data_IF_928108975990
#
_entry.id   IF_928108975990
#
_cell.length_a   1.000
_cell.length_b   1.000
_cell.length_c   1.000
_cell.angle_alpha   90.00
_cell.angle_beta   90.00
_cell.angle_gamma   90.00
#
_symmetry.space_group_name_H-M   'P 1'
#
loop_
_entity.id
_entity.type
_entity.pdbx_description
1 polymer ?
#
# COMPACT_ATOMS: atom_id res chain seq x y z
N UNK A 1 -44.30 25.51 13.12
CA UNK A 1 -43.35 25.06 11.73
C UNK A 1 -42.53 24.60 12.11
N UNK A 2 -42.21 23.35 11.60
CA UNK A 2 -40.95 22.69 12.30
C UNK A 2 -39.72 23.18 11.66
N UNK A 3 -38.69 23.35 12.36
CA UNK A 3 -36.88 23.59 11.86
C UNK A 3 -36.91 22.68 11.56
N UNK A 4 -36.16 22.18 9.82
CA UNK A 4 -35.83 21.35 9.93
C UNK A 4 -33.88 21.00 10.06
N UNK A 5 -33.89 20.46 11.14
CA UNK A 5 -32.31 20.36 11.06
C UNK A 5 -31.72 19.34 10.42
N UNK A 6 -30.96 19.11 9.08
CA UNK A 6 -30.42 18.38 8.17
C UNK A 6 -29.33 18.22 9.55
N UNK A 7 -28.87 16.85 10.07
CA UNK A 7 -27.54 16.48 10.83
C UNK A 7 -26.50 17.06 9.40
N UNK A 8 -25.32 17.82 9.81
CA UNK A 8 -24.66 18.29 9.51
C UNK A 8 -23.58 17.14 9.41
N UNK A 9 -22.87 16.65 8.39
CA UNK A 9 -21.93 15.17 7.81
C UNK A 9 -20.94 15.89 8.87
N UNK A 10 -20.78 14.86 10.03
CA UNK A 10 -19.19 15.10 11.05
C UNK A 10 -18.24 14.61 10.00
N UNK A 11 -17.39 15.90 10.54
CA UNK A 11 -15.89 15.89 9.66
C UNK A 11 -15.43 14.66 9.94
N UNK A 12 -15.71 13.73 8.67
CA UNK A 12 -14.67 12.68 8.68
C UNK A 12 -12.97 12.92 8.58
N UNK A 13 -13.07 12.02 10.06
CA UNK A 13 -11.52 11.52 10.37
C UNK A 13 -10.36 12.34 9.49
N UNK A 14 -9.59 13.07 9.34
CA UNK A 14 -8.58 14.23 8.11
C UNK A 14 -7.66 12.57 7.99
N UNK A 15 -7.74 12.81 6.21
CA UNK A 15 -6.91 11.67 5.85
C UNK A 15 -4.92 11.54 5.89
N UNK A 16 -4.51 10.50 6.73
CA UNK A 16 -3.26 10.35 7.26
C UNK A 16 -2.36 10.55 6.13
N UNK A 17 -1.77 11.59 5.75
CA UNK A 17 -1.30 11.82 4.54
C UNK A 17 0.34 11.37 4.72
N UNK A 18 0.78 10.69 6.01
CA UNK A 18 1.84 10.05 6.11
C UNK A 18 1.95 8.85 5.35
N UNK A 19 0.03 7.75 5.81
CA UNK A 19 -0.20 6.49 5.15
C UNK A 19 -0.22 6.76 3.48
N UNK A 20 -0.35 7.71 3.00
CA UNK A 20 -0.05 7.90 1.25
C UNK A 20 1.08 8.13 1.04
N UNK A 21 1.73 8.47 1.91
CA UNK A 21 3.24 8.54 1.79
C UNK A 21 4.02 6.99 1.60
N UNK A 22 3.44 6.97 2.78
CA UNK A 22 4.09 5.03 2.99
C UNK A 22 3.70 4.38 1.64
N UNK A 23 2.46 4.28 1.61
CA UNK A 23 2.21 3.62 0.53
C UNK A 23 3.05 3.97 -1.16
N UNK A 24 3.35 5.22 -1.35
CA UNK A 24 3.85 5.69 -2.30
C UNK A 24 4.87 5.16 -2.84
N UNK A 25 5.94 5.04 -1.32
CA UNK A 25 7.41 4.63 -1.19
C UNK A 25 7.50 3.50 -1.33
N UNK A 26 6.49 2.44 -0.66
CA UNK A 26 6.19 1.41 -1.18
C UNK A 26 5.99 0.64 -2.50
N UNK A 27 5.32 1.50 -3.13
CA UNK A 27 5.04 1.23 -4.91
C UNK A 27 6.31 1.48 -5.41
N UNK A 28 7.56 2.24 -5.49
CA UNK A 28 7.99 2.45 -6.01
C UNK A 28 9.34 1.36 -5.58
N UNK A 29 9.49 0.15 -4.52
CA UNK A 29 10.03 -0.35 -4.19
C UNK A 29 9.14 -1.60 -4.94
N UNK A 30 8.18 -1.91 -5.14
CA UNK A 30 7.17 -2.71 -5.56
C UNK A 30 7.42 -2.85 -6.82
N UNK A 31 7.36 -2.01 -7.87
CA UNK A 31 7.70 -1.78 -9.01
C UNK A 31 9.05 -2.40 -9.69
N UNK A 32 10.05 -2.17 -8.76
CA UNK A 32 11.32 -2.36 -8.79
C UNK A 32 11.64 -3.79 -8.48
N UNK A 33 10.50 -4.32 -7.61
CA UNK A 33 10.97 -5.68 -7.68
C UNK A 33 10.10 -6.96 -8.80
N UNK A 34 9.24 -5.76 -9.62
CA UNK A 34 7.70 -6.45 -10.56
C UNK A 34 8.28 -6.73 -11.61
N UNK A 35 9.71 -5.81 -12.25
CA UNK A 35 9.73 -5.24 -13.33
C UNK A 35 10.69 -7.08 -14.18
N UNK A 36 11.15 -7.69 -13.47
CA UNK A 36 11.53 -8.86 -14.15
C UNK A 36 10.58 -9.96 -14.34
N UNK A 37 10.32 -9.87 -13.14
CA UNK A 37 9.03 -10.78 -13.41
C UNK A 37 7.59 -10.46 -14.47
N UNK A 38 7.61 -9.34 -14.66
CA UNK A 38 6.37 -8.42 -15.18
C UNK A 38 7.37 -9.52 -16.77
N UNK A 39 8.00 -8.53 -16.96
CA UNK A 39 8.56 -8.73 -18.40
C UNK A 39 9.02 -10.03 -18.83
N UNK A 40 8.94 -10.49 -17.91
CA UNK A 40 9.67 -12.39 -17.97
C UNK A 40 8.02 -12.95 -18.52
N UNK A 41 6.68 -12.99 -18.16
CA UNK A 41 5.56 -13.51 -17.97
C UNK A 41 5.07 -13.21 -19.79
N UNK A 42 5.80 -12.14 -20.70
CA UNK A 42 5.72 -12.60 -21.74
C UNK A 42 6.12 -13.77 -22.93
N UNK A 43 7.08 -14.26 -21.91
CA UNK A 43 8.41 -15.35 -22.67
C UNK A 43 7.54 -16.64 -21.87
N UNK A 44 7.24 -17.67 -23.08
CA UNK A 44 6.42 -19.10 -22.46
C UNK A 44 7.78 -19.71 -22.43
N UNK A 45 8.91 -19.41 -21.87
CA UNK A 45 10.06 -20.27 -21.28
C UNK A 45 10.23 -20.57 -19.83
N UNK A 46 10.41 -21.74 -19.71
CA UNK A 46 9.95 -22.82 -18.13
C UNK A 46 11.59 -22.22 -18.16
N UNK A 47 12.12 -20.90 -17.09
CA UNK A 47 13.26 -21.20 -17.03
C UNK A 47 13.99 -22.24 -15.98
N UNK A 48 14.74 -23.05 -16.58
CA UNK A 48 15.78 -23.96 -15.90
C UNK A 48 16.93 -22.85 -14.86
N UNK A 49 16.80 -23.32 -14.12
CA UNK A 49 17.81 -22.49 -13.14
C UNK A 49 19.17 -21.79 -13.33
N UNK A 50 19.22 -20.62 -13.82
CA UNK A 50 20.58 -19.99 -14.15
C UNK A 50 21.24 -19.60 -12.66
N UNK A 51 22.61 -19.78 -12.57
CA UNK A 51 22.90 -18.92 -11.30
C UNK A 51 22.67 -17.60 -10.90
N UNK A 52 22.51 -17.03 -9.73
CA UNK A 52 22.15 -15.80 -9.18
C UNK A 52 23.15 -14.75 -9.74
N UNK A 53 23.26 -13.81 -10.59
CA UNK A 53 24.28 -12.83 -10.72
C UNK A 53 24.19 -12.02 -9.92
N UNK A 54 24.96 -10.85 -10.08
CA UNK A 54 25.46 -9.57 -8.84
C UNK A 54 23.70 -8.67 -8.81
N UNK A 55 22.81 -8.94 -9.74
CA UNK A 55 21.82 -7.94 -9.56
C UNK A 55 20.92 -8.92 -9.11
N UNK A 56 20.55 -10.33 -9.01
CA UNK A 56 20.00 -11.16 -8.11
C UNK A 56 20.49 -10.82 -6.84
N UNK A 57 21.08 -11.00 -6.29
CA UNK A 57 21.94 -10.97 -4.97
C UNK A 57 21.69 -9.36 -4.32
N UNK A 58 21.55 -8.69 -5.22
CA UNK A 58 21.71 -7.09 -5.06
C UNK A 58 20.06 -6.65 -4.85
N UNK A 59 18.92 -7.19 -5.55
CA UNK A 59 17.96 -7.36 -5.56
C UNK A 59 17.05 -8.42 -4.21
N UNK A 60 17.85 -9.49 -4.55
CA UNK A 60 16.87 -10.18 -3.21
C UNK A 60 17.92 -9.62 -1.27
N UNK A 61 18.69 -8.91 -1.67
CA UNK A 61 19.03 -8.25 -1.01
C UNK A 61 17.77 -7.04 -0.59
N UNK A 62 18.24 -6.16 -1.26
CA UNK A 62 17.70 -4.43 -1.29
C UNK A 62 16.01 -4.19 -1.67
N UNK A 63 15.24 -5.29 -2.14
CA UNK A 63 14.12 -4.97 -2.68
C UNK A 63 13.22 -6.19 -2.60
N UNK A 64 13.43 -7.10 -2.99
CA UNK A 64 13.27 -9.06 -2.63
C UNK A 64 12.02 -9.11 -1.40
N UNK A 65 10.92 -9.21 -1.39
CA UNK A 65 10.20 -9.73 0.01
C UNK A 65 10.44 -8.18 1.44
N UNK A 66 10.88 -7.21 1.09
CA UNK A 66 10.48 -5.92 2.06
C UNK A 66 10.27 -4.96 1.58
N UNK A 67 8.91 -5.32 0.18
CA UNK A 67 7.97 -3.70 0.19
C UNK A 67 6.67 -4.45 0.00
N UNK A 68 6.43 -5.85 -0.10
CA UNK A 68 5.25 -6.08 -0.40
C UNK A 68 4.40 -6.22 1.35
N UNK A 69 5.93 -6.46 2.52
CA UNK A 69 4.90 -6.67 3.78
C UNK A 69 4.51 -5.03 4.34
N UNK A 70 4.88 -4.12 4.24
CA UNK A 70 4.87 -2.53 3.85
C UNK A 70 3.59 -2.10 3.48
N UNK A 71 2.99 -2.77 1.63
CA UNK A 71 1.87 -3.04 1.43
C UNK A 71 1.19 -3.65 1.74
N UNK A 72 1.04 -4.70 2.37
CA UNK A 72 0.28 -5.88 2.76
C UNK A 72 -0.27 -5.08 4.27
N UNK A 73 0.61 -4.64 5.54
CA UNK A 73 -0.10 -4.14 6.32
C UNK A 73 -0.42 -2.70 6.26
N UNK A 74 -0.33 -2.00 5.48
CA UNK A 74 -0.91 -0.70 4.80
C UNK A 74 -2.76 -0.94 4.67
N UNK A 75 -2.72 -2.24 3.73
CA UNK A 75 -3.53 -2.84 3.10
C UNK A 75 -4.66 -2.96 4.35
N UNK A 76 -4.42 -3.92 5.34
CA UNK A 76 -5.31 -4.01 6.90
C UNK A 76 -5.47 -3.10 7.77
N UNK A 77 -4.30 -1.62 7.83
CA UNK A 77 -4.74 -0.55 8.19
C UNK A 77 -5.77 0.04 7.56
N UNK A 78 -5.44 -0.02 6.20
CA UNK A 78 -6.48 0.75 5.39
C UNK A 78 -8.28 0.56 5.23
N UNK A 79 -8.20 -1.15 5.49
CA UNK A 79 -9.64 -1.65 5.79
C UNK A 79 -10.21 -1.48 6.84
N UNK A 80 -9.44 -1.46 8.18
CA UNK A 80 -10.01 -1.40 9.32
C UNK A 80 -10.14 0.36 9.38
N UNK A 81 -9.36 1.42 8.94
CA UNK A 81 -10.11 2.66 8.87
C UNK A 81 -11.22 2.62 7.89
N UNK A 82 -11.44 1.71 7.25
CA UNK A 82 -12.40 1.91 6.24
C UNK A 82 -13.84 1.85 7.00
N UNK A 83 -13.76 0.29 7.88
CA UNK A 83 -14.74 -0.12 8.42
C UNK A 83 -15.31 1.25 9.68
N UNK A 84 -14.68 1.79 10.43
CA UNK A 84 -14.55 2.74 11.13
C UNK A 84 -15.70 3.79 10.66
N UNK A 85 -15.01 3.82 9.32
CA UNK A 85 -15.78 5.19 8.73
C UNK A 85 -17.28 4.99 7.89
N UNK A 86 -17.02 3.42 7.89
CA UNK A 86 -18.11 3.28 7.11
C UNK A 86 -19.38 2.18 8.77
N UNK A 87 -18.64 2.17 9.62
CA UNK A 87 -20.37 2.26 10.96
C UNK A 87 -20.65 3.45 11.24
N UNK A 88 -20.40 4.74 10.89
CA UNK A 88 -20.72 5.75 11.38
C UNK A 88 -21.67 6.33 10.05
N UNK A 89 -21.48 5.58 8.74
CA UNK A 89 -22.15 6.26 7.56
C UNK A 89 -23.29 5.55 6.92
N UNK A 90 -23.30 4.00 7.35
CA UNK A 90 -24.06 2.87 6.77
C UNK A 90 -24.55 2.02 7.94
N UNK A 91 -25.84 1.53 7.73
CA UNK A 91 -26.22 0.32 8.30
C UNK A 91 -25.42 -0.76 8.17
N UNK A 92 -24.92 -1.10 7.23
CA UNK A 92 -23.73 -2.30 6.79
C UNK A 92 -22.66 -2.70 6.28
N UNK A 93 -21.78 -1.85 7.63
CA UNK A 93 -20.76 -1.75 6.89
C UNK A 93 -19.95 -2.57 6.42
N UNK A 94 -20.17 -3.66 6.80
CA UNK A 94 -19.92 -5.29 6.39
C UNK A 94 -19.90 -5.53 4.90
N UNK A 95 -21.12 -5.28 4.34
CA UNK A 95 -21.70 -5.13 3.32
C UNK A 95 -20.83 -4.18 1.81
N UNK A 96 -20.65 -3.01 2.43
CA UNK A 96 -19.36 -2.56 1.94
C UNK A 96 -18.29 -2.68 1.74
N UNK A 97 -17.85 -3.11 2.82
CA UNK A 97 -15.96 -4.11 2.39
C UNK A 97 -16.34 -5.06 2.10
N UNK A 98 -17.45 -6.28 2.13
CA UNK A 98 -17.34 -7.45 1.07
C UNK A 98 -17.45 -6.95 -0.67
N UNK A 99 -18.55 -5.43 -1.14
CA UNK A 99 -18.48 -5.39 -1.97
C UNK A 99 -17.09 -4.70 -2.14
N UNK A 100 -16.39 -3.93 -1.50
CA UNK A 100 -14.83 -3.35 -1.97
C UNK A 100 -13.78 -4.55 -2.50
N UNK A 101 -13.94 -5.96 -1.26
CA UNK A 101 -12.98 -6.92 -2.21
C UNK A 101 -13.68 -7.42 -2.83
N UNK A 102 -14.81 -7.55 -3.66
CA UNK A 102 -15.07 -8.43 -4.96
C UNK A 102 -15.04 -7.82 -5.91
N UNK A 103 -14.84 -6.20 -5.84
CA UNK A 103 -14.56 -5.37 -6.82
C UNK A 103 -13.20 -5.58 -7.16
N UNK A 104 -12.20 -5.21 -5.80
CA UNK A 104 -10.70 -5.67 -5.86
C UNK A 104 -10.23 -6.97 -6.81
N UNK A 105 -11.13 -7.97 -6.41
CA UNK A 105 -11.13 -9.35 -6.65
C UNK A 105 -11.60 -9.03 -8.58
N UNK A 106 -12.11 -8.54 -8.93
CA UNK A 106 -13.04 -8.43 -10.26
C UNK A 106 -11.68 -7.61 -11.27
N UNK A 107 -11.17 -6.63 -10.59
CA UNK A 107 -10.09 -5.80 -11.32
C UNK A 107 -8.68 -7.01 -11.24
N UNK A 108 -8.55 -7.53 -10.30
CA UNK A 108 -7.17 -8.10 -9.76
C UNK A 108 -7.34 -9.94 -10.87
N UNK A 109 -8.33 -10.10 -10.86
CA UNK A 109 -8.73 -10.96 -11.99
C UNK A 109 -8.78 -10.80 -13.61
N UNK A 110 -9.03 -9.36 -13.76
CA UNK A 110 -8.77 -8.64 -14.59
C UNK A 110 -7.21 -8.63 -15.05
N UNK A 111 -6.62 -8.24 -14.00
CA UNK A 111 -5.05 -8.10 -14.70
C UNK A 111 -4.65 -9.17 -14.96
N UNK A 112 -4.98 -10.32 -14.03
CA UNK A 112 -4.18 -11.40 -13.61
C UNK A 112 -4.50 -12.62 -15.36
N UNK A 113 -5.71 -11.92 -15.81
CA UNK A 113 -5.58 -12.78 -17.38
C UNK A 113 -5.37 -11.80 -18.73
N UNK A 114 -5.63 -10.13 -18.55
CA UNK A 114 -5.36 -9.57 -19.39
C UNK A 114 -3.43 -8.96 -19.40
N UNK A 115 -2.68 -8.73 -18.76
CA UNK A 115 -1.83 -8.31 -18.48
C UNK A 115 -0.55 -9.35 -17.75
N UNK A 116 -0.71 -9.67 -16.49
CA UNK A 116 -0.14 -10.81 -15.64
C UNK A 116 -0.18 -11.31 -14.93
N UNK A 117 0.03 -12.67 -14.76
CA UNK A 117 -0.38 -14.15 -14.03
C UNK A 117 0.07 -13.85 -12.75
N UNK A 118 0.93 -12.93 -11.90
CA UNK A 118 1.41 -12.70 -10.69
C UNK A 118 0.57 -11.95 -9.93
N UNK A 119 -0.67 -11.59 -9.82
CA UNK A 119 -1.11 -10.62 -9.57
C UNK A 119 -1.71 -10.30 -8.35
N UNK A 120 -0.70 -9.48 -7.35
CA UNK A 120 -1.17 -9.42 -6.07
C UNK A 120 -2.51 -8.67 -5.78
N UNK A 121 -2.99 -8.32 -6.42
CA UNK A 121 -4.36 -8.14 -6.01
C UNK A 121 -5.58 -9.13 -5.81
N UNK A 122 -5.40 -9.78 -6.83
CA UNK A 122 -6.52 -10.92 -6.79
C UNK A 122 -6.08 -11.64 -5.17
N UNK A 123 -4.65 -12.09 -4.77
CA UNK A 123 -4.16 -12.43 -3.74
C UNK A 123 -4.57 -11.51 -1.89
N UNK A 124 -4.42 -10.34 -2.78
CA UNK A 124 -5.11 -9.38 -1.68
C UNK A 124 -6.65 -9.46 -1.30
N UNK A 125 -7.09 -9.11 -2.40
CA UNK A 125 -8.96 -9.67 -2.10
C UNK A 125 -9.31 -11.40 -1.86
N UNK A 126 -8.60 -12.29 -1.86
CA UNK A 126 -8.94 -13.30 -1.65
C UNK A 126 -8.47 -13.19 -0.13
N UNK A 127 -7.46 -13.19 0.47
CA UNK A 127 -6.93 -13.15 1.47
C UNK A 127 -7.82 -11.71 2.19
N UNK A 128 -8.05 -10.98 2.01
CA UNK A 128 -8.92 -9.96 2.79
C UNK A 128 -10.51 -10.74 3.02
N UNK A 129 -11.00 -11.45 1.62
CA UNK A 129 -12.72 -12.07 2.26
C UNK A 129 -12.08 -13.19 3.05
N UNK A 130 -10.74 -13.84 2.97
CA UNK A 130 -10.88 -15.00 3.92
C UNK A 130 -10.42 -14.82 5.53
N UNK A 131 -10.13 -13.56 5.87
CA UNK A 131 -9.11 -13.53 6.99
C UNK A 131 -9.57 -11.90 7.14
N UNK A 132 -9.86 -10.95 6.56
CA UNK A 132 -10.04 -9.49 6.96
C UNK A 132 -11.39 -9.27 7.44
N UNK A 133 -12.24 -9.83 6.67
CA UNK A 133 -13.84 -9.68 6.64
C UNK A 133 -14.35 -10.42 8.10
N UNK A 134 -13.55 -11.78 7.79
CA UNK A 134 -14.52 -12.57 9.58
C UNK A 134 -13.14 -11.68 10.73
N UNK A 135 -12.23 -11.23 10.48
CA UNK A 135 -12.05 -10.46 11.66
C UNK A 135 -12.89 -9.23 12.53
N UNK A 136 -13.54 -9.01 11.55
CA UNK A 136 -14.52 -7.74 11.91
C UNK A 136 -15.42 -8.24 12.93
N UNK A 137 -15.64 -9.43 13.06
CA UNK A 137 -16.39 -9.90 13.81
C UNK A 137 -15.49 -10.21 15.84
N UNK A 138 -14.55 -10.34 15.43
CA UNK A 138 -13.63 -10.42 16.59
C UNK A 138 -12.99 -9.52 17.58
N UNK A 139 -12.86 -10.08 18.77
CA UNK A 139 -12.41 -8.77 19.35
C UNK A 139 -11.17 -8.48 19.31
N UNK A 140 -10.52 -7.38 19.10
CA UNK A 140 -8.88 -6.52 19.16
C UNK A 140 -8.03 -7.85 19.55
N UNK A 141 -7.87 -7.97 20.91
CA UNK A 141 -6.74 -9.12 21.14
C UNK A 141 -7.19 -10.39 20.58
N UNK A 142 -8.03 -10.92 20.35
CA UNK A 142 -8.20 -12.10 19.36
C UNK A 142 -7.19 -12.30 18.03
N UNK A 143 -8.03 -10.65 17.06
CA UNK A 143 -7.04 -10.24 15.92
C UNK A 143 -5.26 -10.17 16.17
N UNK A 144 -5.16 -9.94 17.48
CA UNK A 144 -3.24 -9.48 17.37
C UNK A 144 -3.19 -10.86 17.57
N UNK A 145 -3.41 -11.81 18.60
CA UNK A 145 -3.10 -13.23 18.67
C UNK A 145 -3.18 -14.09 17.34
N UNK A 146 -4.57 -13.77 16.82
CA UNK A 146 -3.96 -14.64 15.62
C UNK A 146 -3.11 -13.99 14.55
N UNK A 147 -3.21 -12.50 14.40
CA UNK A 147 -1.87 -11.47 13.28
C UNK A 147 -0.55 -12.25 13.96
N UNK A 148 -0.48 -12.75 15.75
CA UNK A 148 0.99 -12.85 15.51
C UNK A 148 1.52 -14.41 15.30
N UNK A 149 0.17 -14.99 15.33
CA UNK A 149 0.17 -16.57 15.23
C UNK A 149 0.56 -17.06 13.57
N UNK A 150 -0.50 -16.36 12.38
CA UNK A 150 -0.43 -16.47 11.20
C UNK A 150 0.97 -15.92 10.74
N UNK A 151 1.62 -14.88 11.49
CA UNK A 151 3.08 -14.66 11.19
C UNK A 151 3.98 -15.67 11.33
N UNK A 152 4.10 -16.23 12.72
CA UNK A 152 4.82 -16.64 13.21
C UNK A 152 5.23 -18.09 12.04
N UNK A 153 3.96 -18.66 11.87
CA UNK A 153 3.28 -19.79 11.16
C UNK A 153 3.96 -19.44 9.79
N UNK A 154 4.01 -18.33 9.19
CA UNK A 154 4.20 -18.20 7.82
C UNK A 154 5.72 -17.88 7.59
N UNK A 155 6.31 -17.47 8.58
CA UNK A 155 7.63 -17.49 9.02
C UNK A 155 8.43 -18.59 9.13
N UNK A 156 7.71 -19.58 9.97
CA UNK A 156 8.27 -21.04 10.98
C UNK A 156 8.30 -22.01 9.52
N UNK A 157 6.86 -22.45 9.21
CA UNK A 157 6.44 -23.60 8.03
C UNK A 157 6.40 -23.25 6.19
N UNK A 158 6.45 -21.70 6.48
CA UNK A 158 6.34 -21.51 4.76
C UNK A 158 7.93 -20.70 4.25
N UNK A 159 8.71 -20.00 5.55
CA UNK A 159 9.47 -19.33 4.90
C UNK A 159 9.16 -17.96 4.50
N UNK A 160 8.43 -17.48 4.85
CA UNK A 160 7.45 -15.92 4.59
C UNK A 160 6.68 -16.22 3.43
N UNK A 161 6.99 -15.13 2.36
CA UNK A 161 6.51 -15.08 1.15
C UNK A 161 5.26 -14.44 1.28
N UNK A 162 3.97 -14.95 0.15
CA UNK A 162 2.62 -14.47 0.34
C UNK A 162 1.87 -15.45 1.73
N UNK A 163 2.54 -16.23 2.46
CA UNK A 163 1.73 -16.52 3.79
C UNK A 163 1.65 -15.65 4.51
N UNK A 164 2.88 -14.29 4.38
CA UNK A 164 2.60 -13.17 5.26
C UNK A 164 1.77 -12.48 5.60
N UNK A 165 0.88 -12.46 4.23
CA UNK A 165 -0.39 -11.19 3.71
C UNK A 165 -0.91 -11.96 4.87
N UNK A 166 -2.06 -13.27 5.30
CA UNK A 166 -2.88 -12.91 6.86
C UNK A 166 -2.60 -12.84 7.44
N UNK A 167 -1.81 -12.64 8.17
CA UNK A 167 -0.57 -12.09 9.20
C UNK A 167 -0.43 -10.90 9.30
N UNK A 168 -0.04 -9.95 8.34
CA UNK A 168 0.34 -8.79 7.99
C UNK A 168 -0.91 -7.76 7.98
N UNK A 169 -1.90 -8.50 7.41
CA UNK A 169 -3.39 -7.83 6.83
C UNK A 169 -4.00 -8.16 8.70
N UNK A 170 -4.07 -8.95 9.26
CA UNK A 170 -4.78 -8.48 10.47
C UNK A 170 -3.56 -7.79 11.79
N UNK A 171 -2.37 -7.72 11.12
CA UNK A 171 -1.41 -6.92 11.74
C UNK A 171 -1.92 -5.43 11.70
N UNK A 172 -1.78 -5.15 10.82
CA UNK A 172 -2.46 -4.00 10.37
C UNK A 172 -3.96 -3.26 11.18
N UNK A 173 -5.05 -4.68 11.08
CA UNK A 173 -5.96 -3.97 11.35
C UNK A 173 -6.04 -3.75 12.67
N UNK A 174 -4.72 -4.88 13.45
CA UNK A 174 -5.00 -4.49 15.15
C UNK A 174 -4.02 -3.16 16.05
N UNK A 175 -3.31 -2.83 14.60
CA UNK A 175 -2.43 -1.48 15.03
C UNK A 175 -4.09 -0.39 14.59
N UNK A 176 -4.79 -0.47 13.99
CA UNK A 176 -5.86 0.43 14.10
C UNK A 176 -6.73 0.27 15.06
N UNK A 177 -7.23 -0.39 15.70
CA UNK A 177 -7.67 -0.98 16.77
C UNK A 177 -7.24 -0.99 18.49
N UNK A 178 -5.78 -0.95 18.16
CA UNK A 178 -5.19 -0.47 19.31
C UNK A 178 -5.22 1.17 19.64
N UNK A 179 -4.98 1.80 18.62
CA UNK A 179 -5.30 3.32 18.22
C UNK A 179 -3.69 3.32 17.92
N UNK A 180 -3.00 2.66 17.81
CA UNK A 180 -1.38 2.81 17.49
C UNK A 180 -1.26 3.84 16.62
N UNK A 181 -1.79 3.74 15.41
CA UNK A 181 -1.54 4.78 13.91
C UNK A 181 -1.43 6.08 14.39
N UNK A 182 -2.82 6.13 15.43
CA UNK A 182 -3.05 7.29 16.37
C UNK A 182 -1.81 8.18 17.51
N UNK A 183 -1.24 7.15 17.92
CA UNK A 183 -0.03 7.77 18.95
C UNK A 183 1.15 7.87 17.90
N UNK A 184 1.51 7.11 16.98
CA UNK A 184 2.87 7.07 15.92
C UNK A 184 2.30 8.28 15.39
N UNK A 185 1.45 9.24 14.88
CA UNK A 185 0.95 10.70 14.53
C UNK A 185 1.56 11.41 15.81
N UNK A 186 1.09 11.07 16.77
CA UNK A 186 0.91 12.62 17.88
C UNK A 186 2.37 12.37 18.68
N UNK A 187 3.38 11.61 18.57
CA UNK A 187 4.81 11.17 18.77
C UNK A 187 6.04 10.99 18.08
N UNK A 188 7.33 11.72 18.16
CA UNK A 188 7.86 11.04 17.45
C UNK A 188 9.21 9.88 18.05
N UNK A 189 8.74 9.46 19.58
CA UNK A 189 9.60 8.49 19.98
C UNK A 189 9.19 7.20 19.46
N UNK A 190 7.63 6.90 19.24
CA UNK A 190 7.41 5.73 19.12
C UNK A 190 7.63 5.28 17.95
N UNK A 191 7.41 5.74 16.59
CA UNK A 191 8.37 5.60 15.47
C UNK A 191 9.92 5.17 15.70
N UNK A 192 10.50 6.02 16.57
CA UNK A 192 11.98 6.12 16.57
C UNK A 192 12.30 4.64 17.28
N UNK A 193 11.49 4.12 18.77
CA UNK A 193 12.10 3.27 19.20
C UNK A 193 11.94 2.02 18.52
N UNK A 194 10.50 1.96 18.05
CA UNK A 194 10.61 1.00 17.65
C UNK A 194 11.17 0.42 15.85
N UNK A 195 11.55 1.77 15.28
CA UNK A 195 12.85 1.55 14.39
C UNK A 195 14.50 1.24 14.32
N UNK A 196 14.55 1.54 16.29
CA UNK A 196 15.69 0.97 16.17
C UNK A 196 15.39 -0.44 17.31
N UNK A 197 14.36 -1.14 17.47
CA UNK A 197 14.17 -1.96 17.65
C UNK A 197 14.53 -3.37 16.46
N UNK A 198 13.53 -2.57 15.15
CA UNK A 198 13.56 -3.10 14.18
C UNK A 198 15.38 -3.47 13.57
N UNK A 199 15.97 -1.92 13.45
CA UNK A 199 17.01 -1.94 13.02
C UNK A 199 18.39 -2.78 13.83
N UNK A 200 18.31 -3.19 14.97
CA UNK A 200 18.69 -4.26 15.85
C UNK A 200 18.69 -5.64 15.37
N UNK A 201 17.27 -5.86 15.08
CA UNK A 201 17.21 -6.93 14.98
C UNK A 201 17.03 -7.43 13.20
N UNK A 202 17.12 -6.55 12.21
CA UNK A 202 17.57 -6.45 10.75
C UNK A 202 19.23 -7.04 10.63
N UNK A 203 20.25 -6.25 11.56
CA UNK A 203 21.65 -6.74 11.15
C UNK A 203 22.09 -8.45 11.23
N UNK A 204 21.58 -9.33 12.33
CA UNK A 204 21.99 -10.47 12.28
C UNK A 204 21.24 -11.25 11.53
N UNK A 205 19.65 -10.62 10.82
CA UNK A 205 19.03 -11.67 10.22
C UNK A 205 19.49 -11.05 8.54
N UNK A 206 20.20 -10.01 8.81
CA UNK A 206 20.80 -9.70 7.02
C UNK A 206 21.96 -10.45 7.00
N UNK A 207 22.96 -10.74 8.06
CA UNK A 207 23.59 -11.54 8.36
C UNK A 207 23.85 -13.07 8.36
N UNK A 208 22.47 -13.39 8.87
CA UNK A 208 22.42 -14.75 8.48
C UNK A 208 21.62 -15.12 6.81
N UNK A 209 20.96 -14.46 6.47
CA UNK A 209 20.52 -14.18 5.23
C UNK A 209 21.45 -14.20 3.95
N UNK A 210 22.93 -13.80 4.47
CA UNK A 210 23.94 -14.35 3.17
C UNK A 210 24.65 -15.62 3.15
N UNK A 211 24.28 -16.30 4.59
CA UNK A 211 24.85 -17.62 4.91
C UNK A 211 26.16 -17.14 6.19
N UNK A 212 25.95 -16.30 6.92
CA UNK A 212 26.59 -16.04 8.23
C UNK A 212 26.98 -17.28 9.13
N UNK A 213 26.59 -18.48 8.93
CA UNK A 213 26.76 -19.60 10.13
C UNK A 213 28.01 -20.29 8.90
N UNK A 214 29.02 -20.16 9.44
CA UNK A 214 30.57 -20.22 9.48
C UNK A 214 30.86 -21.30 8.46
N UNK A 215 32.44 -21.31 7.69
CA UNK A 215 32.77 -22.59 6.81
C UNK A 215 32.98 -23.87 7.38
N UNK A 216 32.35 -24.63 7.61
CA UNK A 216 32.66 -25.71 7.99
C UNK A 216 31.32 -26.79 7.91
N UNK A 217 29.79 -26.57 7.34
CA UNK A 217 28.83 -27.29 7.42
C UNK A 217 27.95 -27.55 6.46
N UNK A 218 28.49 -28.49 5.35
CA UNK A 218 28.10 -28.41 3.74
C UNK A 218 26.74 -29.12 3.97
N UNK A 219 26.58 -29.68 4.84
CA UNK A 219 24.76 -30.39 4.99
C UNK A 219 24.13 -30.23 6.17
N UNK A 220 24.22 -28.90 7.36
CA UNK A 220 23.19 -28.46 7.99
C UNK A 220 22.07 -27.19 7.60
N UNK A 221 23.15 -26.69 6.67
CA UNK A 221 22.04 -25.72 5.66
C UNK A 221 21.38 -26.20 5.35
N UNK A 222 20.85 -27.26 4.92
CA UNK A 222 19.72 -27.69 4.83
C UNK A 222 18.53 -27.10 6.33
N UNK A 223 18.36 -25.78 6.32
CA UNK A 223 17.21 -25.46 7.14
C UNK A 223 16.23 -25.77 6.47
N UNK A 224 14.92 -26.53 7.00
CA UNK A 224 14.19 -26.78 6.44
C UNK A 224 13.46 -26.04 5.79
N UNK A 225 13.61 -24.78 5.88
CA UNK A 225 12.91 -23.38 5.49
C UNK A 225 13.93 -22.15 5.23
N UNK A 226 14.62 -22.48 3.76
CA UNK A 226 15.76 -21.64 3.06
C UNK A 226 15.41 -20.34 2.48
N UNK A 227 13.87 -19.85 3.47
CA UNK A 227 13.15 -18.35 2.56
C UNK A 227 12.97 -17.64 3.69
N UNK A 228 13.29 -18.59 5.50
CA UNK A 228 12.72 -17.91 6.47
C UNK A 228 13.94 -16.75 6.92
N UNK A 229 15.34 -16.52 6.62
CA UNK A 229 15.99 -15.71 6.79
C UNK A 229 15.86 -14.73 6.19
N UNK A 230 15.44 -14.64 4.85
CA UNK A 230 15.38 -13.88 3.94
C UNK A 230 13.83 -12.96 4.22
N UNK A 231 13.16 -13.97 4.36
CA UNK A 231 11.94 -13.39 5.06
C UNK A 231 11.90 -12.55 6.38
N UNK A 232 12.47 -12.97 7.25
CA UNK A 232 12.83 -12.32 8.80
C UNK A 232 13.67 -11.11 8.12
N UNK A 233 14.73 -10.65 7.55
CA UNK A 233 15.46 -9.76 7.46
C UNK A 233 14.57 -9.03 6.41
N UNK A 234 13.39 -9.31 5.28
CA UNK A 234 13.07 -8.57 4.63
C UNK A 234 11.65 -7.55 5.44
N UNK A 235 10.90 -8.44 6.87
CA UNK A 235 10.15 -7.85 7.62
C UNK A 235 10.75 -7.08 8.78
N UNK A 236 11.90 -7.14 9.15
CA UNK A 236 12.53 -6.10 9.96
C UNK A 236 12.48 -5.06 9.76
N UNK A 237 13.58 -4.95 8.38
CA UNK A 237 14.17 -3.92 7.17
C UNK A 237 12.59 -3.18 6.64
N UNK A 238 11.39 -3.87 6.54
CA UNK A 238 10.06 -3.04 6.06
C UNK A 238 9.69 -2.18 7.35
N UNK A 239 10.38 -2.61 8.60
CA UNK A 239 9.47 -1.75 9.77
C UNK A 239 10.51 -0.53 9.69
N UNK A 240 12.07 -1.06 9.59
CA UNK A 240 13.04 -0.30 9.95
C UNK A 240 12.55 1.57 8.58
N UNK A 241 12.13 1.11 7.59
CA UNK A 241 11.64 1.36 6.25
C UNK A 241 10.76 2.60 6.78
N UNK A 242 9.47 2.16 7.21
CA UNK A 242 8.42 2.61 7.55
C UNK A 242 8.78 3.77 8.52
N UNK A 243 9.69 2.98 9.82
CA UNK A 243 9.64 3.95 11.01
C UNK A 243 10.57 5.22 10.57
N UNK A 244 11.38 5.10 9.42
CA UNK A 244 12.79 5.94 9.17
C UNK A 244 11.75 6.61 8.36
N UNK A 245 10.39 6.56 7.23
CA UNK A 245 10.07 7.75 6.71
C UNK A 245 9.00 8.29 7.23
N UNK A 246 8.48 7.56 8.62
CA UNK A 246 7.54 8.66 9.52
C UNK A 246 8.23 9.42 10.40
N UNK A 247 9.76 9.29 10.45
CA UNK A 247 10.89 10.21 11.34
C UNK A 247 10.59 11.35 10.24
N UNK A 248 11.22 10.69 8.89
CA UNK A 248 11.37 11.81 8.10
C UNK A 248 10.25 12.96 7.60
N UNK A 249 9.29 12.23 7.59
CA UNK A 249 8.10 13.18 7.97
C UNK A 249 8.04 14.59 8.75
N UNK A 250 8.80 14.06 9.85
CA UNK A 250 9.05 15.35 11.03
C UNK A 250 9.76 15.75 10.77
N UNK A 251 10.96 16.04 9.75
CA UNK A 251 12.18 16.87 9.75
C UNK A 251 11.72 18.12 8.53
N UNK A 252 12.59 18.82 7.95
CA UNK A 252 12.53 19.53 6.84
C UNK A 252 12.24 19.09 5.66
N UNK A 253 12.54 18.15 5.35
CA UNK A 253 12.30 16.76 4.03
C UNK A 253 10.79 16.56 3.73
N UNK A 254 10.07 16.72 4.88
CA UNK A 254 8.74 16.92 4.47
C UNK A 254 7.68 17.17 3.49
N UNK A 255 8.32 18.27 2.75
CA UNK A 255 7.45 19.17 1.92
C UNK A 255 7.63 17.93 0.34
N UNK A 256 9.15 17.65 0.39
CA UNK A 256 9.97 16.92 -0.71
C UNK A 256 9.03 15.61 -1.01
N UNK A 257 9.05 14.78 0.53
CA UNK A 257 9.11 13.38 0.50
C UNK A 257 7.34 13.56 -0.03
N UNK A 258 6.38 14.79 0.38
CA UNK A 258 5.28 14.60 0.38
C UNK A 258 5.10 14.77 -0.86
N UNK A 259 5.55 15.49 -1.95
CA UNK A 259 5.25 16.00 -2.95
C UNK A 259 5.65 14.76 -4.03
N UNK A 260 6.96 13.94 -3.75
CA UNK A 260 7.02 12.81 -4.56
C UNK A 260 6.52 11.68 -4.64
N UNK A 261 6.35 11.17 -3.28
CA UNK A 261 5.56 9.77 -2.67
C UNK A 261 3.71 9.85 -2.29
N UNK A 262 3.40 11.29 -2.27
CA UNK A 262 2.03 11.55 -1.88
C UNK A 262 1.08 10.95 -2.87
N UNK A 263 1.23 11.54 -4.23
CA UNK A 263 0.79 11.46 -5.58
C UNK A 263 0.68 10.11 -5.96
N UNK A 264 1.73 9.31 -6.20
CA UNK A 264 1.60 7.83 -6.21
C UNK A 264 1.15 6.97 -4.64
N UNK A 265 1.30 7.08 -4.17
CA UNK A 265 0.16 6.76 -2.94
C UNK A 265 -1.51 6.71 -3.02
N UNK A 266 -1.12 8.28 -3.49
CA UNK A 266 -2.84 8.67 -3.45
C UNK A 266 -3.37 7.89 -4.62
N UNK A 267 -2.98 7.28 -5.70
CA UNK A 267 -3.32 6.72 -7.06
C UNK A 267 -2.65 5.60 -7.00
N UNK A 268 -2.61 4.49 -5.91
CA UNK A 268 -1.40 3.28 -5.80
C UNK A 268 -2.13 2.28 -6.81
N UNK A 269 -3.61 2.12 -6.81
CA UNK A 269 -4.03 1.47 -7.87
C UNK A 269 -3.70 1.66 -9.50
N UNK A 270 -4.10 2.44 -9.62
CA UNK A 270 -3.86 3.31 -10.90
C UNK A 270 -2.38 2.87 -11.18
N UNK A 271 -1.44 3.55 -10.52
CA UNK A 271 0.16 3.32 -10.67
C UNK A 271 0.49 2.28 -10.58
N UNK A 272 -0.13 1.32 -9.92
CA UNK A 272 0.20 -0.29 -10.20
C UNK A 272 0.06 -0.70 -11.35
N UNK A 273 -1.32 -0.79 -11.66
CA UNK A 273 -1.67 -1.34 -13.57
C UNK A 273 -1.02 -0.24 -14.43
N UNK A 274 -0.81 0.66 -14.44
CA UNK A 274 -0.38 1.24 -15.49
C UNK A 274 1.08 1.33 -15.67
N UNK A 275 1.69 0.87 -14.09
CA UNK A 275 3.24 0.38 -14.32
C UNK A 275 3.18 -0.90 -14.57
N UNK A 276 2.58 -2.34 -14.58
CA UNK A 276 2.09 -3.18 -15.47
C UNK A 276 2.57 -3.22 -17.22
N UNK A 277 1.58 -2.30 -17.52
CA UNK A 277 1.54 -1.90 -18.69
C UNK A 277 2.50 -1.22 -19.13
N UNK A 278 2.97 -0.10 -18.56
CA UNK A 278 4.39 0.47 -19.13
C UNK A 278 5.62 -0.37 -19.26
N UNK A 279 5.77 -1.31 -17.79
CA UNK A 279 7.13 -2.27 -18.49
C UNK A 279 7.02 -3.22 -19.30
N UNK A 280 5.19 -3.61 -19.29
CA UNK A 280 4.96 -5.32 -20.78
C UNK A 280 5.37 -3.69 -22.19
N UNK A 281 5.15 -2.95 -22.20
CA UNK A 281 5.43 -1.60 -23.28
C UNK A 281 6.58 -1.98 -23.60
N UNK A 282 7.70 -1.30 -22.69
CA UNK A 282 8.81 -1.10 -22.51
C UNK A 282 9.86 -2.26 -22.51
N UNK A 283 9.77 -3.26 -22.54
CA UNK A 283 10.26 -4.74 -22.52
C UNK A 283 10.99 -5.18 -23.84
N UNK A 284 10.06 -4.81 -24.80
CA UNK A 284 10.53 -5.10 -25.87
C UNK A 284 11.65 -4.23 -26.61
N UNK A 285 11.98 -3.00 -26.22
CA UNK A 285 12.62 -2.23 -26.76
C UNK A 285 13.72 -2.38 -26.25
N UNK A 286 14.40 -3.10 -25.20
CA UNK A 286 15.10 -3.49 -23.98
C UNK A 286 15.99 -4.56 -24.78
N UNK A 287 15.26 -5.53 -25.69
CA UNK A 287 15.75 -6.82 -26.29
C UNK A 287 16.07 -7.34 -24.99
N UNK A 288 16.53 -9.13 -25.48
CA UNK A 288 17.15 -10.04 -24.80
C UNK A 288 16.32 -10.54 -23.61
N UNK A 289 16.55 -12.04 -23.27
CA UNK A 289 15.87 -12.39 -21.81
C UNK A 289 15.64 -11.28 -20.84
N UNK A 290 14.16 -11.10 -20.41
CA UNK A 290 14.36 -10.54 -19.31
C UNK A 290 15.17 -10.34 -17.83
N UNK A 291 15.54 -11.79 -17.52
CA UNK A 291 16.14 -12.69 -16.77
C UNK A 291 17.89 -12.40 -16.43
N UNK A 292 17.89 -11.79 -17.49
CA UNK A 292 19.36 -11.86 -18.01
C UNK A 292 19.66 -9.88 -17.57
N UNK A 293 18.94 -8.97 -17.26
CA UNK A 293 18.82 -7.78 -17.23
C UNK A 293 19.79 -7.44 -16.21
N UNK A 294 20.83 -6.95 -16.50
CA UNK A 294 21.51 -5.94 -15.58
C UNK A 294 20.55 -4.99 -14.45
N UNK A 295 21.30 -5.12 -12.77
CA UNK A 295 20.55 -3.98 -12.15
C UNK A 295 19.98 -2.54 -12.59
N UNK A 296 21.29 -2.59 -13.36
CA UNK A 296 21.38 -0.45 -13.74
C UNK A 296 20.23 -0.56 -15.27
N UNK A 297 19.93 -1.75 -15.97
CA UNK A 297 18.75 -1.73 -16.50
C UNK A 297 17.69 -1.82 -15.68
N UNK A 298 17.10 -2.61 -14.91
CA UNK A 298 16.27 -2.23 -13.92
C UNK A 298 16.04 -1.33 -13.19
N UNK A 299 16.75 -0.59 -12.58
CA UNK A 299 16.61 0.54 -11.90
C UNK A 299 16.63 1.75 -12.91
N UNK A 300 16.82 1.77 -14.50
CA UNK A 300 16.96 2.74 -15.22
C UNK A 300 15.58 2.30 -15.58
N UNK A 301 14.38 1.62 -16.20
CA UNK A 301 13.15 0.87 -16.07
C UNK A 301 12.26 1.70 -15.28
N UNK A 302 12.66 1.48 -13.84
CA UNK A 302 12.15 1.70 -12.79
C UNK A 302 12.03 3.72 -12.61
N UNK A 303 13.38 3.45 -12.83
CA UNK A 303 13.64 4.91 -12.88
C UNK A 303 12.85 5.70 -14.37
N UNK A 304 12.73 5.70 -15.16
CA UNK A 304 12.04 5.96 -15.77
C UNK A 304 10.25 5.87 -16.35
N UNK A 305 9.58 4.60 -15.72
CA UNK A 305 8.61 4.68 -14.88
C UNK A 305 7.90 5.83 -13.52
N UNK A 306 8.59 5.84 -12.79
CA UNK A 306 8.46 6.47 -11.70
C UNK A 306 8.48 8.13 -11.97
N UNK A 307 9.43 8.55 -13.11
CA UNK A 307 9.76 9.71 -13.64
C UNK A 307 9.08 10.32 -14.14
N UNK A 308 7.63 9.87 -14.88
CA UNK A 308 7.07 9.65 -15.81
C UNK A 308 5.58 9.23 -15.05
N UNK A 309 5.50 8.55 -14.34
CA UNK A 309 3.86 8.34 -13.14
C UNK A 309 4.35 9.30 -12.30
N UNK A 310 4.96 9.82 -11.29
CA UNK A 310 5.19 10.68 -10.00
C UNK A 310 4.38 12.28 -10.88
N UNK A 311 5.24 13.09 -11.62
CA UNK A 311 4.88 14.50 -12.35
C UNK A 311 3.28 13.70 -12.77
N UNK A 312 3.13 13.01 -13.84
CA UNK A 312 1.51 12.86 -14.06
C UNK A 312 0.45 12.59 -13.15
N UNK A 313 0.74 11.71 -11.68
CA UNK A 313 0.02 11.52 -10.89
C UNK A 313 -0.08 12.93 -9.81
N UNK A 314 0.71 13.66 -9.86
CA UNK A 314 0.81 15.08 -9.19
C UNK A 314 -0.46 15.83 -10.05
N UNK A 315 -0.14 16.10 -11.43
CA UNK A 315 -0.76 16.78 -12.14
C UNK A 315 -2.54 16.30 -12.01
N UNK A 316 -2.52 15.27 -12.69
CA UNK A 316 -3.91 14.69 -12.13
C UNK A 316 -4.27 14.82 -11.52
N UNK A 317 -3.96 14.65 -9.75
CA UNK A 317 -4.45 15.28 -8.88
C UNK A 317 -4.86 16.77 -8.59
N UNK A 318 -3.83 17.59 -9.11
CA UNK A 318 -4.21 19.45 -8.98
C UNK A 318 -6.20 19.22 -9.48
N UNK A 319 -6.56 18.03 -10.40
CA UNK A 319 -7.77 18.70 -11.27
C UNK A 319 -8.34 17.17 -10.53
N UNK A 320 -8.40 16.34 -10.55
CA UNK A 320 -9.35 15.39 -9.51
C UNK A 320 -9.12 14.75 -8.29
N UNK A 321 -9.74 13.99 -7.19
CA UNK A 321 -9.79 14.44 -6.15
C UNK A 321 -8.87 12.23 -5.71
N UNK A 322 -8.51 11.59 -6.43
CA UNK A 322 -8.84 10.34 -6.60
C UNK A 322 -8.06 10.02 -8.52
N UNK A 323 -7.09 8.99 -8.23
CA UNK A 323 -6.80 8.23 -9.53
C UNK A 323 -7.87 7.74 -10.04
N UNK A 324 -8.15 7.59 -11.46
CA UNK A 324 -9.33 6.88 -12.04
C UNK A 324 -9.29 5.74 -11.76
N UNK A 325 -8.67 4.57 -11.50
CA UNK A 325 -9.38 3.34 -11.34
C UNK A 325 -9.51 3.01 -9.38
N UNK A 326 -9.26 4.43 -8.71
CA UNK A 326 -9.69 4.32 -7.36
C UNK A 326 -11.03 4.90 -7.42
N UNK A 327 -11.34 5.63 -8.61
CA UNK A 327 -12.55 6.18 -8.57
C UNK A 327 -13.42 5.29 -8.81
N UNK A 328 -13.31 4.44 -9.92
CA UNK A 328 -14.36 3.31 -10.39
C UNK A 328 -14.54 1.98 -9.35
N UNK A 329 -13.50 2.20 -8.36
CA UNK A 329 -13.42 1.25 -7.38
C UNK A 329 -14.41 1.50 -6.01
N UNK A 330 -14.47 2.99 -6.03
CA UNK A 330 -15.14 3.41 -4.95
C UNK A 330 -16.61 3.39 -5.19
N UNK A 331 -17.09 3.95 -6.70
CA UNK A 331 -17.97 4.00 -7.13
C UNK A 331 -18.86 2.63 -6.86
N UNK A 332 -17.84 1.58 -7.20
CA UNK A 332 -18.87 0.32 -7.21
C UNK A 332 -18.57 -0.29 -5.58
N UNK A 333 -17.75 0.14 -5.17
CA UNK A 333 -17.69 -0.51 -3.59
C UNK A 333 -19.01 0.33 -2.80
N UNK A 334 -19.35 1.80 -2.98
CA UNK A 334 -20.68 2.60 -2.30
C UNK A 334 -21.72 2.37 -2.99
N UNK A 335 -21.88 2.29 -4.30
CA UNK A 335 -23.16 2.18 -5.02
C UNK A 335 -23.65 3.38 -6.01
N UNK A 336 -22.97 4.53 -5.12
CA UNK A 336 -23.19 5.68 -5.39
C UNK A 336 -22.19 6.69 -5.98
N UNK A 337 -22.21 7.34 -6.93
CA UNK A 337 -21.32 8.53 -8.05
C UNK A 337 -20.32 9.09 -7.02
N UNK A 338 -18.98 8.75 -6.61
CA UNK A 338 -18.66 9.66 -6.09
C UNK A 338 -18.17 11.31 -6.63
N UNK A 339 -17.71 12.44 -6.29
CA UNK A 339 -17.06 13.22 -6.94
C UNK A 339 -16.18 13.36 -7.56
N UNK A 340 -15.39 13.11 -9.06
CA UNK A 340 -14.37 13.09 -9.41
C UNK A 340 -13.16 14.46 -9.63
N UNK A 341 -13.56 15.34 -9.75
CA UNK A 341 -13.39 16.50 -9.88
C UNK A 341 -13.40 17.29 -8.46
N UNK A 342 -12.63 18.69 -8.16
CA UNK A 342 -12.55 19.42 -7.16
C UNK A 342 -13.80 20.00 -7.20
N UNK A 343 -14.72 20.69 -6.76
CA UNK A 343 -15.99 21.63 -6.79
C UNK A 343 -15.03 22.97 -6.30
N UNK A 344 -15.01 23.67 -7.68
CA UNK A 344 -14.62 25.33 -7.60
C UNK A 344 -15.61 25.67 -6.07
N UNK A 345 -14.33 26.50 -5.61
CA UNK A 345 -14.95 27.31 -4.10
C UNK A 345 -16.14 28.13 -4.52
N UNK A 346 -17.09 27.84 -4.68
CA UNK A 346 -18.47 28.95 -4.71
C UNK A 346 -18.47 29.81 -3.90
N UNK A 347 -17.39 30.80 -3.90
CA UNK A 347 -17.09 31.75 -2.97
C UNK A 347 -15.95 33.57 -3.20
N UNK A 348 -16.58 33.61 -4.67
CA UNK A 348 -15.78 34.80 -5.40
C UNK A 348 -16.13 35.34 -6.08
N UNK A 349 -17.53 35.33 -6.49
CA UNK A 349 -18.46 35.90 -7.39
C UNK A 349 -20.36 35.91 -7.06
N UNK A 350 -20.68 36.94 -5.79
CA UNK A 350 -22.34 37.11 -5.61
C UNK A 350 -22.10 38.44 -4.77
N UNK A 351 -21.41 39.47 -4.55
CA UNK A 351 -21.43 40.34 -3.71
C UNK A 351 -21.85 42.23 -4.65
N UNK A 352 -22.52 41.65 -5.65
CA UNK A 352 -23.22 42.70 -5.95
C UNK A 352 -24.99 43.41 -5.47
N UNK A 353 -24.18 43.88 -4.05
CA UNK A 353 -25.35 45.03 -3.68
C UNK A 353 -26.77 45.08 -4.31
N UNK A 354 -27.90 44.47 -2.74
CA UNK A 354 -29.07 45.21 -3.26
C UNK A 354 -29.48 46.47 -2.53
N UNK A 355 -28.58 47.29 -3.02
CA UNK A 355 -29.48 48.57 -2.24
C UNK A 355 -30.91 48.98 -2.58
N UNK A 356 -31.38 48.86 -0.84
CA UNK A 356 -32.38 50.27 -0.70
C UNK A 356 -34.05 49.41 -0.92
N UNK A 357 -35.03 49.01 0.16
CA UNK A 357 -35.96 49.19 -0.16
C UNK A 357 -36.32 49.61 1.41
N UNK A 358 -36.94 51.01 1.66
CA UNK A 358 -37.09 51.57 2.89
C UNK A 358 -38.52 50.62 3.67
N UNK A 359 -38.90 50.82 5.21
CA UNK A 359 -40.02 50.47 5.44
C UNK A 359 -40.88 51.44 5.25
N UNK A 360 -42.17 51.47 4.62
CA UNK A 360 -43.34 52.10 4.58
C UNK A 360 -44.11 51.67 5.84
N UNK A 361 -44.64 52.67 6.68
CA UNK A 361 -45.49 53.23 7.87
C UNK A 361 -46.49 52.07 8.28
N UNK A 362 -46.49 52.01 9.64
CA UNK A 362 -47.67 52.02 10.31
C UNK A 362 -47.29 51.76 11.72
N UNK A 363 -47.98 52.95 12.65
CA UNK A 363 -48.47 53.04 14.31
C UNK A 363 -49.57 54.47 13.88
N UNK A 364 -50.56 54.22 14.21
CA UNK A 364 -52.04 55.34 14.73
C UNK A 364 -52.28 53.97 16.16
#
# INVERSE_FOLDING_TARGET
MTHDCSPSPSPGRPRVAALDVVRGFALCGILLANIQPIADAGSLVIASGSPAGPAETWLGLLVEQRFFPIFSLLFGIGFSLLLESAAGRTARPRLLLLRRLLVLLAIGLAHMFLLWRGDILTVYAVVGLAVLLPSTWLPRWAVAGLAAVLVTAALIVYGGGTMLVPGLFLLGSALVRYGVIDRMERSARGPAVLGLVFAAGAAPALWWQQGGMGPGDPHTATSANPGLPMAAAGLLLAGVYVCALLLLLRTPLRPALRAVFAPLGRMALTNYLTATVLVLAVSPLIGGPPHTWSLTTLLLIAGAVLTAQSPLSALWLRRYRQGPVEWLWRWATWGHRPPLRHEPRTGETGGKTRKGQAPEGRAR
#
